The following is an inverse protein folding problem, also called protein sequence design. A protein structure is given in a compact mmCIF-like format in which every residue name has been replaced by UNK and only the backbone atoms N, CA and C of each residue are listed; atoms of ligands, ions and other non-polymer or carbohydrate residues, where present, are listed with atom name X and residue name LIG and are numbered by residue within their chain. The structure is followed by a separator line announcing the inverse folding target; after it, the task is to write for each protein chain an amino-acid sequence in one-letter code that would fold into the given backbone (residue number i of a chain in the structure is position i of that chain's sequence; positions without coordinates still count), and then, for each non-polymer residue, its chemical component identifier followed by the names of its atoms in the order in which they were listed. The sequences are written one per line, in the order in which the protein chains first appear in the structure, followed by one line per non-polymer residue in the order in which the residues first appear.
data_IF_196258352423
#
_entry.id   IF_196258352423
#
_cell.length_a   1.000
_cell.length_b   1.000
_cell.length_c   1.000
_cell.angle_alpha   90.00
_cell.angle_beta   90.00
_cell.angle_gamma   90.00
#
_symmetry.space_group_name_H-M   'P 1'
#
loop_
_entity.id
_entity.type
_entity.pdbx_description
1 polymer ?
#
# COMPACT_ATOMS: atom_id res chain seq x y z
N UNK A 1 -21.29 8.98 -4.29
CA UNK A 1 -19.95 8.92 -4.12
C UNK A 1 -18.57 8.14 -5.39
N UNK A 2 -17.71 8.57 -6.04
CA UNK A 2 -17.11 8.21 -6.50
C UNK A 2 -16.38 7.42 -5.76
N UNK A 3 -16.08 5.66 -5.69
CA UNK A 3 -15.43 5.13 -4.97
C UNK A 3 -13.97 5.30 -5.21
N UNK A 4 -13.63 5.66 -6.35
CA UNK A 4 -12.27 5.50 -6.77
C UNK A 4 -11.59 7.08 -6.77
N UNK A 5 -12.41 8.37 -6.54
CA UNK A 5 -11.72 9.69 -6.03
C UNK A 5 -11.35 9.34 -4.46
N UNK A 6 -12.09 8.29 -3.41
CA UNK A 6 -11.91 8.12 -2.40
C UNK A 6 -10.78 7.85 -2.33
N UNK A 7 -10.56 6.38 -2.71
CA UNK A 7 -9.38 5.54 -3.32
C UNK A 7 -8.38 6.17 -3.53
N UNK A 8 -7.93 7.14 -4.75
CA UNK A 8 -7.07 8.24 -4.90
C UNK A 8 -6.43 8.94 -3.43
N UNK A 9 -7.74 9.38 -3.17
CA UNK A 9 -7.08 10.19 -1.92
C UNK A 9 -6.56 9.18 -0.39
N UNK A 10 -7.10 8.25 -0.36
CA UNK A 10 -6.49 7.51 0.38
C UNK A 10 -5.02 6.61 0.07
N UNK A 11 -4.84 6.31 -1.30
CA UNK A 11 -3.46 6.28 -1.85
C UNK A 11 -2.96 7.64 -1.51
N UNK A 12 -2.33 8.70 -1.79
CA UNK A 12 -2.25 10.00 -1.84
C UNK A 12 -1.58 10.27 0.00
N UNK A 13 -2.80 9.65 0.92
CA UNK A 13 -2.73 9.72 1.88
C UNK A 13 -1.32 8.89 2.27
N UNK A 14 -1.25 7.47 2.03
CA UNK A 14 -0.76 6.52 2.24
C UNK A 14 0.70 7.08 1.66
N UNK A 15 0.32 7.26 0.76
CA UNK A 15 2.49 7.90 0.33
C UNK A 15 3.02 9.06 1.18
N UNK A 16 1.61 9.87 1.72
CA UNK A 16 2.70 11.06 2.07
C UNK A 16 2.74 10.80 3.83
N UNK A 17 1.98 9.58 4.42
CA UNK A 17 2.05 9.14 5.81
C UNK A 17 3.80 7.84 5.45
N UNK A 18 3.76 7.35 4.22
CA UNK A 18 4.97 6.76 4.01
C UNK A 18 6.58 7.36 4.23
N UNK A 19 5.91 8.55 3.40
CA UNK A 19 7.24 9.84 2.94
C UNK A 19 7.49 10.14 4.35
N UNK A 20 6.55 10.36 5.38
CA UNK A 20 7.27 11.08 6.87
C UNK A 20 7.74 10.08 7.66
N UNK A 21 7.61 8.60 7.49
CA UNK A 21 8.27 7.48 8.53
C UNK A 21 9.25 7.17 7.94
N UNK A 22 9.25 7.59 6.10
CA UNK A 22 10.61 6.78 5.84
C UNK A 22 12.22 6.97 6.53
N UNK A 23 12.31 7.88 7.20
CA UNK A 23 13.40 7.73 7.61
C UNK A 23 13.76 6.92 9.26
N UNK A 24 12.31 7.04 9.78
CA UNK A 24 11.61 6.19 11.21
C UNK A 24 12.32 4.69 10.77
N UNK A 25 11.58 4.22 9.61
CA UNK A 25 11.42 2.83 8.62
C UNK A 25 13.02 2.37 8.44
N UNK A 26 13.16 3.53 7.60
CA UNK A 26 14.96 2.80 7.13
C UNK A 26 15.71 2.68 8.53
N UNK A 27 15.42 3.74 9.51
CA UNK A 27 16.60 3.17 10.49
C UNK A 27 15.91 2.12 11.41
N UNK A 28 14.82 2.02 11.41
CA UNK A 28 14.15 0.35 12.19
C UNK A 28 15.18 -0.87 11.29
N UNK A 29 14.91 -0.74 10.37
CA UNK A 29 15.30 -1.85 9.20
C UNK A 29 16.91 -2.07 9.79
N UNK A 30 17.64 -0.41 9.14
CA UNK A 30 19.38 -1.41 9.42
C UNK A 30 19.52 -1.56 11.24
N UNK A 31 18.41 -1.19 12.51
CA UNK A 31 18.73 -1.63 13.34
C UNK A 31 18.18 -3.17 13.67
N UNK A 32 17.72 -3.56 12.98
CA UNK A 32 17.49 -4.78 13.12
C UNK A 32 18.13 -5.69 12.20
N UNK A 33 18.53 -5.10 10.95
CA UNK A 33 19.88 -5.75 10.01
C UNK A 33 20.97 -5.84 11.09
N UNK A 34 21.54 -4.70 12.09
CA UNK A 34 23.05 -4.62 12.84
C UNK A 34 22.90 -5.92 14.09
N UNK A 35 21.75 -5.95 14.36
CA UNK A 35 20.54 -6.82 15.08
C UNK A 35 21.27 -8.78 15.05
N UNK A 36 20.87 -8.53 13.90
CA UNK A 36 21.04 -10.10 13.09
C UNK A 36 22.58 -10.28 12.82
N UNK A 37 23.27 -9.16 12.43
CA UNK A 37 24.45 -8.95 11.56
C UNK A 37 25.68 -9.65 13.25
N UNK A 38 25.07 -8.90 14.30
CA UNK A 38 26.22 -9.07 15.63
C UNK A 38 25.89 -10.41 15.89
N UNK A 39 25.01 -10.73 15.91
CA UNK A 39 24.63 -12.22 16.54
C UNK A 39 25.05 -13.01 15.78
N UNK A 40 25.09 -13.03 14.41
CA UNK A 40 25.30 -13.80 13.64
C UNK A 40 26.76 -14.62 13.62
N UNK A 41 27.96 -14.18 14.33
CA UNK A 41 29.33 -15.05 15.13
C UNK A 41 28.92 -15.81 16.33
N UNK A 42 28.23 -15.46 16.70
CA UNK A 42 27.88 -15.95 17.60
C UNK A 42 26.77 -17.47 17.81
N UNK A 43 26.14 -17.15 16.89
CA UNK A 43 25.03 -18.49 16.11
C UNK A 43 26.49 -19.58 15.68
N UNK A 44 26.91 -19.04 14.73
CA UNK A 44 28.01 -19.98 13.78
C UNK A 44 29.08 -20.69 14.67
N UNK A 45 29.72 -19.92 16.22
CA UNK A 45 30.63 -20.37 16.65
C UNK A 45 29.82 -21.48 17.89
N UNK A 46 28.70 -21.34 18.22
CA UNK A 46 28.15 -22.23 18.92
C UNK A 46 27.58 -23.48 17.99
N UNK A 47 28.03 -24.45 17.90
CA UNK A 47 27.62 -25.68 17.21
C UNK A 47 26.13 -25.54 16.69
N UNK A 48 25.49 -25.88 16.12
CA UNK A 48 23.94 -25.09 15.40
C UNK A 48 23.25 -26.48 16.02
N UNK A 49 23.90 -27.21 16.81
CA UNK A 49 23.21 -28.52 17.23
C UNK A 49 22.89 -28.26 19.59
N UNK A 50 23.50 -27.35 19.60
CA UNK A 50 23.68 -27.04 20.98
C UNK A 50 23.05 -25.76 21.29
N UNK A 51 22.52 -25.15 20.53
CA UNK A 51 21.79 -23.76 20.63
C UNK A 51 20.64 -24.19 21.20
N UNK A 52 20.09 -23.90 22.98
CA UNK A 52 18.83 -23.89 23.28
C UNK A 52 17.83 -23.81 22.28
N UNK A 53 16.93 -24.43 22.33
CA UNK A 53 15.10 -24.20 21.96
C UNK A 53 14.91 -22.44 22.62
N UNK A 54 15.36 -22.28 23.83
CA UNK A 54 14.68 -20.83 24.55
C UNK A 54 15.75 -20.18 24.21
N UNK A 55 16.96 -19.78 23.32
CA UNK A 55 18.22 -19.02 22.62
C UNK A 55 17.32 -18.53 21.75
N UNK A 56 16.87 -19.70 20.88
CA UNK A 56 16.27 -19.36 19.55
C UNK A 56 14.77 -18.75 19.02
N UNK A 57 14.01 -19.41 20.35
CA UNK A 57 12.86 -18.26 20.76
C UNK A 57 12.86 -17.02 21.48
N UNK A 58 14.22 -16.76 21.92
CA UNK A 58 14.38 -15.27 22.46
C UNK A 58 14.61 -14.28 21.64
N UNK A 59 15.73 -14.75 20.68
CA UNK A 59 16.11 -14.33 19.15
C UNK A 59 15.03 -14.10 18.63
N UNK A 60 14.16 -14.92 18.16
CA UNK A 60 12.95 -14.51 17.15
C UNK A 60 12.26 -13.56 17.70
N UNK A 61 11.87 -13.82 18.73
CA UNK A 61 10.91 -12.54 20.10
C UNK A 61 11.34 -11.56 19.57
N UNK A 62 12.41 -11.09 20.25
CA UNK A 62 13.13 -9.88 19.78
C UNK A 62 13.26 -9.31 18.60
N UNK A 63 13.54 -10.18 17.55
CA UNK A 63 13.43 -9.70 16.43
C UNK A 63 11.88 -9.60 15.76
N UNK A 64 10.74 -9.82 16.03
CA UNK A 64 9.68 -9.62 15.72
C UNK A 64 9.13 -8.39 16.73
N UNK A 65 9.58 -8.15 17.82
CA UNK A 65 9.66 -7.07 18.56
C UNK A 65 10.02 -5.51 18.15
N UNK A 66 11.13 -5.67 17.62
CA UNK A 66 11.79 -4.59 16.62
C UNK A 66 11.03 -4.27 15.42
N UNK A 67 10.96 -5.56 14.80
CA UNK A 67 10.08 -5.19 13.74
C UNK A 67 8.65 -4.84 13.84
N UNK A 68 8.10 -4.87 14.79
CA UNK A 68 6.68 -4.40 14.69
C UNK A 68 6.74 -2.89 15.52
N UNK A 69 7.55 -2.52 16.29
CA UNK A 69 8.36 -1.13 16.98
C UNK A 69 8.67 -0.38 15.19
N UNK A 70 8.89 -0.78 14.76
CA UNK A 70 9.40 -0.20 13.25
C UNK A 70 7.92 0.10 12.51
N UNK A 71 7.04 -0.68 12.06
CA UNK A 71 5.89 -0.47 11.74
C UNK A 71 4.73 0.10 12.21
N UNK A 72 4.61 -0.35 13.39
CA UNK A 72 3.46 0.15 14.38
C UNK A 72 3.06 1.86 14.42
N UNK A 73 4.01 2.42 14.32
CA UNK A 73 3.80 3.72 14.45
C UNK A 73 3.41 4.24 13.15
N UNK A 74 4.03 3.89 11.97
CA UNK A 74 3.38 3.60 10.64
C UNK A 74 2.45 3.37 10.49
N UNK A 75 1.47 2.15 10.84
CA UNK A 75 0.01 2.31 10.54
C UNK A 75 -0.83 2.54 11.56
N UNK A 76 -0.65 2.48 12.73
CA UNK A 76 -1.16 3.32 14.00
C UNK A 76 -1.59 5.11 13.07
N UNK A 77 -0.24 5.89 12.74
CA UNK A 77 -1.14 7.15 11.88
C UNK A 77 -1.89 6.98 10.97
N UNK A 78 -1.33 5.60 9.90
CA UNK A 78 -1.89 5.89 8.43
C UNK A 78 -3.48 5.61 8.86
N UNK A 79 -3.80 4.84 10.09
CA UNK A 79 -5.21 3.95 10.16
C UNK A 79 -5.89 5.47 10.59
N UNK A 80 -5.25 6.02 11.66
CA UNK A 80 -5.73 7.16 12.29
C UNK A 80 -6.29 8.06 11.44
N UNK A 81 -5.09 8.68 10.10
CA UNK A 81 -5.45 9.65 9.27
C UNK A 81 -6.72 9.30 8.36
N UNK A 82 -6.42 8.11 7.85
CA UNK A 82 -7.47 7.44 6.96
C UNK A 82 -9.06 7.58 7.64
N UNK A 83 -9.08 7.12 9.18
CA UNK A 83 -10.68 7.42 9.78
C UNK A 83 -10.56 8.57 9.71
N UNK A 84 -9.82 9.80 9.52
CA UNK A 84 -10.48 11.42 10.22
C UNK A 84 -10.37 11.84 8.39
N UNK A 85 -9.97 11.36 7.58
CA UNK A 85 -10.43 11.73 5.81
C UNK A 85 -11.90 10.66 6.05
N UNK A 86 -12.14 9.74 6.39
CA UNK A 86 -13.32 8.84 6.37
C UNK A 86 -14.66 9.27 6.74
N UNK A 87 -13.98 9.93 7.90
CA UNK A 87 -15.15 10.64 8.66
C UNK A 87 -15.34 12.03 7.87
N UNK A 88 -14.69 12.70 7.74
CA UNK A 88 -14.60 13.80 7.04
C UNK A 88 -15.44 13.80 6.06
N UNK A 89 -15.27 12.82 4.64
CA UNK A 89 -16.03 12.62 3.37
C UNK A 89 -17.64 12.04 3.93
N UNK A 90 -17.76 11.34 4.78
CA UNK A 90 -19.11 10.53 4.81
C UNK A 90 -19.97 11.20 6.30
N UNK A 91 -19.02 11.73 7.05
CA UNK A 91 -19.66 12.31 8.65
C UNK A 91 -19.68 10.92 9.35
N UNK A 92 -20.23 10.76 10.88
CA UNK A 92 -19.72 10.04 11.80
C UNK A 92 -21.23 9.33 11.75
N UNK A 93 -21.62 8.59 10.67
CA UNK A 93 -22.59 7.30 10.54
C UNK A 93 -22.07 6.28 10.57
N UNK A 94 -22.00 5.63 11.70
CA UNK A 94 -21.83 4.12 12.05
C UNK A 94 -23.22 3.65 11.34
N UNK A 95 -23.38 2.74 10.39
CA UNK A 95 -25.12 2.09 9.83
C UNK A 95 -24.41 0.59 9.83
N UNK A 96 -25.12 0.02 10.57
CA UNK A 96 -25.18 -1.43 10.44
C UNK A 96 -25.93 -2.23 9.29
N UNK A 97 -26.60 -1.33 8.74
CA UNK A 97 -27.64 -1.82 7.81
C UNK A 97 -26.42 -2.47 6.22
N UNK A 98 -25.93 -2.10 5.62
CA UNK A 98 -25.28 -2.81 4.90
C UNK A 98 -24.87 -4.37 5.26
N UNK A 99 -24.63 -4.77 6.48
CA UNK A 99 -24.55 -6.49 6.75
C UNK A 99 -25.58 -7.28 7.12
N UNK A 100 -26.73 -6.56 6.61
CA UNK A 100 -27.73 -7.07 6.74
C UNK A 100 -28.25 -8.02 5.55
N UNK A 101 -28.24 -9.67 5.33
CA UNK A 101 -28.05 -10.28 4.08
C UNK A 101 -29.23 -10.47 3.21
N UNK A 102 -29.16 -9.15 1.91
CA UNK A 102 -31.06 -9.42 1.44
C UNK A 102 -30.45 -10.75 0.38
N UNK A 103 -31.25 -11.85 0.07
CA UNK A 103 -32.30 -13.36 0.15
C UNK A 103 -32.22 -13.02 -2.17
N UNK A 104 -31.86 -11.50 -2.44
CA UNK A 104 -32.56 -11.65 -3.71
C UNK A 104 -30.60 -11.24 -4.07
N UNK A 105 -29.88 -11.47 -3.47
CA UNK A 105 -28.08 -11.38 -3.87
C UNK A 105 -27.77 -13.14 -4.18
N UNK A 106 -27.94 -13.80 -3.43
CA UNK A 106 -27.90 -15.18 -3.96
C UNK A 106 -27.82 -15.95 -5.14
N UNK A 107 -29.11 -15.11 -5.70
CA UNK A 107 -29.41 -15.76 -6.84
C UNK A 107 -28.52 -15.53 -7.94
N UNK A 108 -27.89 -16.69 -8.70
CA UNK A 108 -26.95 -16.74 -9.45
C UNK A 108 -27.05 -16.42 -10.54
N UNK A 109 -28.53 -17.00 -11.58
CA UNK A 109 -28.64 -15.90 -12.68
C UNK A 109 -29.02 -14.59 -12.64
N UNK A 110 -29.46 -14.17 -11.88
CA UNK A 110 -29.28 -12.43 -11.52
C UNK A 110 -27.87 -12.44 -11.43
N UNK A 111 -26.77 -12.97 -11.03
CA UNK A 111 -25.09 -12.58 -10.63
C UNK A 111 -24.97 -12.25 -12.44
N UNK A 112 -25.20 -13.91 -13.15
CA UNK A 112 -24.37 -13.68 -14.17
C UNK A 112 -25.33 -12.90 -15.66
N UNK A 113 -26.49 -12.33 -14.99
CA UNK A 113 -27.00 -11.60 -16.22
C UNK A 113 -26.04 -10.18 -15.97
N UNK A 114 -26.11 -9.70 -14.67
CA UNK A 114 -25.76 -8.50 -14.72
C UNK A 114 -24.07 -8.39 -14.96
N UNK A 115 -23.23 -9.39 -14.94
CA UNK A 115 -22.06 -9.34 -15.50
C UNK A 115 -21.30 -9.44 -16.89
N UNK A 116 -22.94 -9.85 -17.51
CA UNK A 116 -22.70 -9.64 -19.22
C UNK A 116 -23.68 -8.20 -19.62
N UNK A 117 -23.90 -7.40 -18.36
CA UNK A 117 -24.38 -6.33 -19.23
C UNK A 117 -23.53 -5.42 -19.27
N UNK A 118 -24.36 -4.76 -20.64
CA UNK A 118 -23.49 -3.50 -21.38
C UNK A 118 -22.70 -2.16 -20.23
N UNK A 119 -23.74 -2.35 -18.72
CA UNK A 119 -22.72 -1.56 -17.76
C UNK A 119 -21.41 -1.86 -17.09
N UNK A 120 -21.70 -3.35 -17.04
CA UNK A 120 -20.63 -4.07 -16.62
C UNK A 120 -19.27 -4.27 -17.60
N UNK A 121 -19.41 -4.28 -18.97
CA UNK A 121 -18.61 -4.73 -20.08
C UNK A 121 -18.06 -3.06 -19.61
N UNK A 122 -18.57 -2.07 -19.66
CA UNK A 122 -17.89 -0.68 -20.13
C UNK A 122 -17.59 -0.55 -18.80
N UNK A 123 -17.80 -0.64 -17.56
CA UNK A 123 -17.04 -0.60 -16.19
C UNK A 123 -15.21 -1.52 -16.75
N UNK A 124 -15.83 -2.79 -17.01
CA UNK A 124 -14.32 -3.77 -17.59
C UNK A 124 -13.37 -2.84 -18.31
N UNK A 125 -14.10 -2.56 -19.22
CA UNK A 125 -13.04 -1.12 -20.24
C UNK A 125 -12.72 -0.45 -19.43
N UNK A 126 -13.17 0.51 -18.58
CA UNK A 126 -12.39 1.14 -18.04
C UNK A 126 -10.93 1.04 -17.15
N UNK A 127 -11.87 -0.14 -16.56
CA UNK A 127 -10.50 -0.72 -15.48
C UNK A 127 -9.71 -1.36 -16.14
N UNK A 128 -9.80 -2.15 -17.37
CA UNK A 128 -8.84 -2.00 -18.09
C UNK A 128 -7.75 -1.09 -18.63
N UNK A 129 -8.17 0.30 -18.94
CA UNK A 129 -7.23 1.33 -18.94
C UNK A 129 -7.07 1.82 -17.88
N UNK A 130 -7.54 1.85 -16.75
CA UNK A 130 -6.58 2.91 -15.83
C UNK A 130 -5.37 1.40 -15.53
N UNK A 131 -5.51 0.27 -15.32
CA UNK A 131 -4.42 -0.82 -15.14
C UNK A 131 -3.33 -0.73 -16.12
N UNK A 132 -3.89 -0.27 -17.61
CA UNK A 132 -2.75 -0.13 -18.25
C UNK A 132 -2.36 1.36 -18.24
N UNK A 133 -2.92 2.03 -17.50
CA UNK A 133 -2.18 3.83 -17.66
C UNK A 133 -0.96 3.59 -16.22
N UNK A 134 -1.51 3.15 -15.32
CA UNK A 134 -0.97 2.84 -14.21
C UNK A 134 0.34 1.76 -14.59
N UNK A 135 0.44 0.86 -14.87
CA UNK A 135 1.34 -0.08 -15.79
C UNK A 135 2.65 1.07 -16.25
N UNK A 136 2.03 1.88 -17.42
CA UNK A 136 2.55 2.66 -18.01
C UNK A 136 3.96 3.80 -17.12
N UNK A 137 2.91 4.85 -16.44
CA UNK A 137 3.15 5.10 -15.55
C UNK A 137 4.77 4.50 -14.61
N UNK A 138 3.77 3.27 -14.08
CA UNK A 138 4.97 2.67 -12.95
C UNK A 138 6.32 2.30 -13.73
N UNK A 139 6.37 1.62 -15.15
CA UNK A 139 7.62 1.31 -15.94
C UNK A 139 8.16 2.39 -16.16
N UNK A 140 7.47 4.28 -16.64
CA UNK A 140 8.35 4.96 -16.88
C UNK A 140 9.12 5.82 -15.92
N UNK A 141 8.30 5.53 -14.74
CA UNK A 141 8.81 5.69 -13.38
C UNK A 141 10.56 5.21 -13.52
N UNK A 142 10.06 3.89 -13.13
CA UNK A 142 11.21 2.40 -13.01
C UNK A 142 12.26 3.02 -14.15
N UNK A 143 11.81 3.28 -14.90
CA UNK A 143 13.10 3.78 -16.24
C UNK A 143 13.80 4.81 -16.04
N UNK A 144 13.25 5.99 -15.68
CA UNK A 144 13.96 7.13 -15.27
C UNK A 144 14.60 6.97 -14.29
N UNK A 145 14.34 5.84 -13.33
CA UNK A 145 15.59 5.85 -12.07
C UNK A 145 16.41 4.40 -12.13
N UNK A 146 16.23 3.97 -13.56
CA UNK A 146 17.13 2.70 -14.06
C UNK A 146 18.77 2.97 -13.30
N UNK A 147 19.31 4.16 -13.98
CA UNK A 147 20.84 4.58 -13.91
C UNK A 147 21.21 4.38 -11.71
N UNK A 148 19.92 5.24 -11.24
CA UNK A 148 20.00 5.31 -9.79
C UNK A 148 20.30 3.87 -8.95
N UNK A 149 19.29 2.61 -9.48
CA UNK A 149 19.48 1.80 -9.18
C UNK A 149 20.69 0.89 -9.24
N UNK A 150 21.55 1.10 -10.52
CA UNK A 150 22.55 0.96 -10.47
C UNK A 150 23.64 1.20 -9.74
N UNK A 151 23.51 2.31 -9.25
CA UNK A 151 24.23 2.87 -8.05
C UNK A 151 24.10 2.13 -6.80
N UNK A 152 23.50 1.61 -6.42
CA UNK A 152 23.43 1.14 -5.32
C UNK A 152 24.56 -0.31 -5.11
N UNK A 153 24.84 -0.57 -6.41
CA UNK A 153 25.98 -1.36 -5.60
C UNK A 153 27.52 -1.28 -5.38
N UNK A 154 27.03 0.56 -5.78
CA UNK A 154 28.59 1.75 -5.01
C UNK A 154 28.50 2.01 -3.85
N UNK A 155 26.93 1.99 -3.34
CA UNK A 155 26.86 3.16 -2.24
C UNK A 155 26.77 1.98 -1.15
N UNK A 156 27.17 3.08 0.10
CA UNK A 156 26.80 1.97 1.94
C UNK A 156 25.36 1.40 1.68
N UNK A 157 25.33 0.93 2.59
CA UNK A 157 23.91 -0.11 2.68
C UNK A 157 22.91 0.96 3.04
N UNK A 158 23.09 1.86 3.77
CA UNK A 158 22.30 2.79 4.36
C UNK A 158 21.76 3.67 3.55
N UNK A 159 22.54 4.17 2.43
CA UNK A 159 22.16 5.23 1.51
C UNK A 159 21.84 4.47 0.55
N UNK A 160 21.22 3.34 0.45
CA UNK A 160 20.96 2.00 -0.68
C UNK A 160 19.39 2.05 -0.20
N UNK A 161 19.64 2.01 1.34
CA UNK A 161 17.81 1.86 1.37
C UNK A 161 17.39 3.07 1.50
N UNK A 162 17.70 4.23 1.74
CA UNK A 162 16.99 6.23 1.60
C UNK A 162 16.58 5.66 0.23
N UNK A 163 17.99 5.37 -0.53
CA UNK A 163 17.68 5.89 -1.86
C UNK A 163 16.47 4.63 -2.71
N UNK A 164 16.23 3.76 -2.22
CA UNK A 164 15.32 2.42 -2.71
C UNK A 164 14.08 2.78 -2.23
N UNK A 165 13.98 4.08 -0.79
CA UNK A 165 12.76 4.23 0.03
C UNK A 165 12.21 5.43 -0.70
N UNK A 166 13.14 6.45 -1.49
CA UNK A 166 12.68 7.46 -2.32
C UNK A 166 12.46 7.20 -3.84
N UNK A 167 13.05 6.18 -4.39
CA UNK A 167 12.35 5.74 -5.61
C UNK A 167 11.15 5.22 -5.09
N UNK A 168 10.69 3.94 -4.65
CA UNK A 168 9.07 3.75 -4.50
C UNK A 168 8.32 4.57 -3.47
N UNK A 169 8.81 5.40 -3.21
CA UNK A 169 7.73 6.64 -2.70
C UNK A 169 7.64 7.37 -4.02
N UNK A 170 8.75 8.02 -4.58
CA UNK A 170 8.41 8.73 -5.90
C UNK A 170 7.61 8.11 -6.87
N UNK A 171 7.47 6.92 -7.02
CA UNK A 171 6.75 5.77 -7.98
C UNK A 171 5.55 5.65 -7.35
N UNK A 172 5.13 5.81 -6.05
CA UNK A 172 4.19 5.57 -5.62
C UNK A 172 3.11 7.08 -5.56
N UNK A 173 3.34 8.08 -5.55
CA UNK A 173 3.47 9.19 -5.70
C UNK A 173 2.29 9.62 -6.95
N UNK A 174 3.71 9.45 -8.19
CA UNK A 174 3.32 9.58 -9.30
C UNK A 174 2.01 8.91 -9.74
N UNK A 175 2.08 7.37 -9.49
CA UNK A 175 0.65 6.41 -9.53
C UNK A 175 -0.37 7.35 -9.00
N UNK A 176 -0.11 7.42 -7.67
CA UNK A 176 -1.33 8.10 -7.24
C UNK A 176 -2.13 9.34 -7.85
N UNK A 177 -1.30 10.15 -7.96
CA UNK A 177 -1.78 11.34 -9.03
C UNK A 177 -2.26 11.07 -10.05
N UNK A 178 -1.99 10.12 -10.75
CA UNK A 178 -2.31 9.65 -12.11
C UNK A 178 -3.83 9.10 -12.00
N UNK A 179 -3.81 8.65 -10.80
CA UNK A 179 -5.42 7.62 -10.37
C UNK A 179 -6.31 8.41 -9.57
N UNK A 180 -5.51 10.28 -9.30
CA UNK A 180 -6.52 10.81 -8.96
C UNK A 180 -7.28 11.34 -9.97
N UNK A 181 -6.05 11.51 -11.08
CA UNK A 181 -6.76 12.32 -12.59
C UNK A 181 -7.85 11.69 -12.81
N UNK A 182 -7.97 10.34 -12.82
CA UNK A 182 -9.02 9.50 -13.43
C UNK A 182 -9.80 9.07 -12.50
N UNK A 183 -9.95 9.57 -11.09
CA UNK A 183 -10.88 9.41 -10.11
C UNK A 183 -12.02 10.61 -10.29
N UNK A 184 -11.48 11.61 -11.11
CA UNK A 184 -11.52 13.14 -10.78
C UNK A 184 -12.39 12.75 -12.23
N UNK A 185 -12.10 12.47 -13.42
CA UNK A 185 -12.58 12.12 -14.38
C UNK A 185 -13.98 11.46 -14.74
N UNK A 186 -13.39 10.35 -13.77
CA UNK A 186 -15.11 9.16 -13.77
C UNK A 186 -15.95 9.89 -12.65
N UNK A 187 -15.99 10.89 -11.42
CA UNK A 187 -16.90 11.71 -11.19
C UNK A 187 -17.36 12.45 -11.66
N UNK A 188 -16.35 13.21 -12.98
CA UNK A 188 -17.31 14.37 -13.60
C UNK A 188 -18.50 13.28 -14.18
N UNK A 189 -18.25 12.31 -14.72
CA UNK A 189 -18.92 11.35 -16.16
C UNK A 189 -20.10 11.03 -14.72
N UNK A 190 -19.98 10.54 -14.17
CA UNK A 190 -20.77 9.76 -12.90
C UNK A 190 -21.75 10.99 -12.84
N UNK A 191 -20.91 12.17 -11.99
CA UNK A 191 -22.18 13.37 -12.37
C UNK A 191 -23.33 13.58 -13.57
N UNK A 192 -22.17 13.76 -14.46
CA UNK A 192 -23.26 14.12 -15.93
C UNK A 192 -24.15 13.47 -16.33
N UNK A 193 -24.16 12.29 -16.33
CA UNK A 193 -24.96 11.06 -16.16
C UNK A 193 -25.90 10.90 -14.78
N UNK A 194 -25.78 11.13 -13.69
CA UNK A 194 -26.40 11.54 -12.80
C UNK A 194 -27.61 12.58 -13.43
N UNK A 195 -27.07 13.63 -13.65
CA UNK A 195 -27.90 14.59 -14.07
C UNK A 195 -28.78 14.53 -15.82
N UNK A 196 -28.61 13.67 -16.52
CA UNK A 196 -29.60 13.14 -17.37
C UNK A 196 -31.11 12.38 -17.38
N UNK A 197 -30.57 11.36 -16.37
CA UNK A 197 -31.52 10.80 -15.70
C UNK A 197 -32.97 11.22 -14.72
#
# INVERSE_FOLDING_TARGET
KSKELTAAFDLIVLFLVLKVFISWIGNGFLGVFHYVYKLMPDFVAVNAMESSTKEITSFLHNVYIEMFQMVAPFFAFGVAVTALVSILQVGWKVTAKPLKPKGDKFNPINGFKRIFSKDSLFELLKSILKIGLIIYVAYTSIKGEANDIFILYDIPLNQAVVLCGDVIINAGFKISLVYLVVGIVDFIYQKHRFNED
#
